data_IF_220722060476
#
_entry.id   IF_220722060476
#
_cell.length_a   1.000
_cell.length_b   1.000
_cell.length_c   1.000
_cell.angle_alpha   90.00
_cell.angle_beta   90.00
_cell.angle_gamma   90.00
#
_symmetry.space_group_name_H-M   'P 1'
#
loop_
_entity.id
_entity.type
_entity.pdbx_description
1 polymer ?
#
# COMPACT_ATOMS: atom_id res chain seq x y z
N UNK A 1 -3.87 1.09 -12.99
CA UNK A 1 -4.87 2.07 -12.47
C UNK A 1 -5.16 3.29 -13.71
N UNK A 2 -5.84 4.18 -14.40
CA UNK A 2 -6.14 4.69 -14.98
C UNK A 2 -6.92 6.67 -14.80
N UNK A 3 -5.93 7.52 -15.05
CA UNK A 3 -6.13 8.92 -14.76
C UNK A 3 -6.73 9.29 -15.52
N UNK A 4 -7.82 9.98 -14.78
CA UNK A 4 -8.93 10.59 -16.31
C UNK A 4 -8.46 12.26 -16.13
N UNK A 5 -8.45 12.18 -17.44
CA UNK A 5 -8.03 13.64 -17.73
C UNK A 5 -9.36 14.76 -18.07
N UNK A 6 -9.55 15.72 -16.50
CA UNK A 6 -10.13 16.79 -16.70
C UNK A 6 -9.75 17.71 -17.94
N UNK A 7 -10.25 17.94 -19.32
CA UNK A 7 -9.54 18.98 -19.98
C UNK A 7 -10.19 20.37 -19.76
N UNK A 8 -11.19 20.39 -19.13
CA UNK A 8 -12.05 21.52 -18.51
C UNK A 8 -11.48 22.08 -16.85
N UNK A 9 -11.21 21.89 -16.02
CA UNK A 9 -10.26 21.87 -15.44
C UNK A 9 -8.63 21.88 -15.36
N UNK A 10 -8.02 21.66 -16.66
CA UNK A 10 -6.95 21.15 -16.83
C UNK A 10 -6.30 20.22 -15.49
N UNK A 11 -6.82 19.33 -15.09
CA UNK A 11 -6.38 18.08 -13.71
C UNK A 11 -6.54 16.99 -14.00
N UNK A 12 -5.67 16.15 -13.22
CA UNK A 12 -5.62 14.42 -13.58
C UNK A 12 -6.48 14.53 -12.10
N UNK A 13 -7.28 13.58 -12.14
CA UNK A 13 -7.88 12.84 -10.77
C UNK A 13 -7.47 11.78 -10.94
N UNK A 14 -7.01 11.63 -9.50
CA UNK A 14 -6.89 9.97 -9.25
C UNK A 14 -7.75 9.42 -7.95
N UNK A 15 -8.88 8.87 -8.48
CA UNK A 15 -10.18 8.55 -7.28
C UNK A 15 -9.40 7.56 -5.86
N UNK A 16 -8.53 7.22 -6.95
CA UNK A 16 -8.31 5.77 -5.74
C UNK A 16 -7.09 6.23 -4.88
N UNK A 17 -6.64 7.26 -4.81
CA UNK A 17 -5.45 7.60 -4.41
C UNK A 17 -5.99 8.96 -3.25
N UNK A 18 -5.53 8.55 -1.66
CA UNK A 18 -5.82 9.74 -0.66
C UNK A 18 -4.70 10.43 -0.27
N UNK A 19 -5.32 11.76 0.34
CA UNK A 19 -4.63 12.87 0.25
C UNK A 19 -3.27 12.70 0.55
N UNK A 20 -3.10 12.18 1.89
CA UNK A 20 -1.51 11.89 2.23
C UNK A 20 -0.50 11.33 0.98
N UNK A 21 -1.34 10.05 0.40
CA UNK A 21 -0.31 9.68 -0.95
C UNK A 21 -0.29 10.55 -1.81
N UNK A 22 -1.36 11.37 -2.18
CA UNK A 22 -1.21 12.59 -2.91
C UNK A 22 -0.71 13.96 -2.65
N UNK A 23 -0.06 13.85 -1.67
CA UNK A 23 1.04 15.03 -1.24
C UNK A 23 2.59 14.57 -1.59
N UNK A 24 2.82 13.14 -0.89
CA UNK A 24 3.77 12.03 -1.72
C UNK A 24 4.28 12.52 -2.83
N UNK A 25 3.07 11.82 -3.56
CA UNK A 25 3.11 12.25 -5.22
C UNK A 25 3.53 13.43 -5.82
N UNK A 26 2.97 14.45 -5.51
CA UNK A 26 3.19 15.87 -5.36
C UNK A 26 4.60 16.17 -4.96
N UNK A 27 4.97 16.38 -3.75
CA UNK A 27 5.95 15.93 -3.38
C UNK A 27 7.62 15.66 -4.38
N UNK A 28 7.52 14.59 -4.63
CA UNK A 28 8.59 13.68 -5.54
C UNK A 28 8.04 14.06 -6.60
N UNK A 29 7.14 14.57 -7.73
CA UNK A 29 7.35 15.17 -8.88
C UNK A 29 7.77 16.24 -9.10
N UNK A 30 7.99 17.04 -7.64
CA UNK A 30 8.17 18.32 -7.68
C UNK A 30 9.71 18.33 -7.21
N UNK A 31 10.27 17.53 -6.26
CA UNK A 31 11.73 17.72 -5.77
C UNK A 31 12.59 16.71 -6.31
N UNK A 32 12.16 15.19 -6.48
CA UNK A 32 12.50 13.92 -6.70
C UNK A 32 12.96 13.50 -5.39
N UNK A 33 12.09 14.14 -4.44
CA UNK A 33 12.76 13.26 -2.98
C UNK A 33 11.48 13.13 -2.23
N UNK A 34 11.18 11.75 -1.31
CA UNK A 34 10.11 10.83 -0.54
C UNK A 34 9.90 12.01 0.69
N UNK A 35 8.63 12.88 0.64
CA UNK A 35 7.95 12.85 1.73
C UNK A 35 6.82 12.51 2.26
N UNK A 36 6.69 12.03 3.63
CA UNK A 36 5.21 11.60 4.76
C UNK A 36 4.99 13.13 4.82
N UNK A 37 3.92 13.25 4.56
CA UNK A 37 3.24 14.59 5.19
C UNK A 37 2.53 14.79 6.47
N UNK A 38 3.03 13.75 7.40
CA UNK A 38 2.59 13.45 8.58
C UNK A 38 3.99 12.66 9.33
N UNK A 39 5.12 13.88 9.96
CA UNK A 39 6.11 13.15 10.66
C UNK A 39 5.94 13.18 12.20
N UNK A 40 4.51 13.14 12.72
CA UNK A 40 4.44 13.03 14.10
C UNK A 40 3.56 11.53 14.07
N UNK A 41 2.95 10.37 13.08
CA UNK A 41 3.02 9.34 12.77
C UNK A 41 3.60 7.93 13.94
N UNK A 42 2.61 7.52 14.44
CA UNK A 42 3.16 5.95 14.34
C UNK A 42 3.54 5.19 13.72
N UNK A 43 4.23 4.17 13.96
CA UNK A 43 5.22 3.26 12.81
C UNK A 43 4.00 2.72 12.09
N UNK A 44 2.61 1.89 12.92
CA UNK A 44 1.73 1.30 12.20
C UNK A 44 0.98 2.33 11.01
N UNK A 45 0.87 3.45 11.41
CA UNK A 45 0.41 4.84 10.12
C UNK A 45 1.17 4.88 9.27
N UNK A 46 2.49 4.88 9.68
CA UNK A 46 3.80 5.11 9.25
C UNK A 46 3.83 4.04 7.41
N UNK A 47 3.57 2.64 8.54
CA UNK A 47 3.59 1.88 7.48
C UNK A 47 2.77 1.90 6.10
N UNK A 48 1.57 1.62 6.74
CA UNK A 48 0.14 1.95 6.13
C UNK A 48 0.23 2.80 4.83
N UNK A 49 0.74 3.96 4.80
CA UNK A 49 0.95 5.14 4.06
C UNK A 49 2.56 4.89 2.97
N UNK A 50 3.28 4.47 3.97
CA UNK A 50 4.45 3.98 2.97
C UNK A 50 3.84 2.69 1.54
N UNK A 51 2.94 1.84 2.30
CA UNK A 51 2.18 0.90 1.75
C UNK A 51 1.78 1.29 0.54
N UNK A 52 0.67 2.16 0.57
CA UNK A 52 -0.15 3.31 -0.30
C UNK A 52 0.37 3.74 -1.18
N UNK A 53 1.67 4.35 -0.84
CA UNK A 53 2.26 5.14 -1.78
C UNK A 53 3.29 4.04 -2.66
N UNK A 54 3.58 3.08 -1.82
CA UNK A 54 4.60 2.01 -2.70
C UNK A 54 3.65 1.76 -4.03
N UNK A 55 1.87 1.42 -3.90
CA UNK A 55 1.49 0.76 -4.88
C UNK A 55 0.87 1.76 -5.89
N UNK A 56 0.43 3.05 -5.03
CA UNK A 56 0.87 4.42 -6.26
C UNK A 56 1.61 5.11 -7.51
N UNK A 57 2.53 4.24 -6.51
CA UNK A 57 4.34 4.93 -7.38
C UNK A 57 4.10 3.76 -8.40
N UNK A 58 3.98 2.34 -7.90
CA UNK A 58 4.09 1.03 -9.41
C UNK A 58 2.93 1.15 -10.12
N UNK A 59 1.51 1.41 -9.76
CA UNK A 59 0.42 1.77 -10.75
C UNK A 59 0.87 2.85 -11.42
N UNK A 60 1.54 3.80 -11.51
CA UNK A 60 1.94 5.21 -12.20
C UNK A 60 2.80 4.93 -13.06
N UNK A 61 3.83 3.70 -12.86
CA UNK A 61 4.92 3.61 -13.32
C UNK A 61 6.33 4.17 -13.01
N UNK A 62 6.08 4.91 -11.81
CA UNK A 62 7.21 5.91 -11.19
C UNK A 62 8.64 4.72 -9.83
N UNK A 63 8.57 4.17 -10.99
CA UNK A 63 10.14 3.12 -10.23
C UNK A 63 10.94 3.93 -8.92
N UNK A 64 11.52 5.22 -9.41
CA UNK A 64 11.82 5.70 -8.47
C UNK A 64 11.42 5.75 -6.99
N UNK A 65 10.31 6.32 -7.25
CA UNK A 65 9.46 6.88 -6.01
C UNK A 65 9.10 5.47 -5.51
N UNK A 66 9.05 4.20 -5.90
CA UNK A 66 8.51 2.78 -5.66
C UNK A 66 9.43 2.05 -5.02
N UNK A 67 10.63 2.36 -5.62
CA UNK A 67 11.87 2.08 -4.94
C UNK A 67 12.20 2.83 -3.26
N UNK A 68 11.57 3.78 -3.35
CA UNK A 68 11.60 4.79 -2.22
C UNK A 68 11.03 4.30 -0.98
N UNK A 69 9.27 4.23 -1.34
CA UNK A 69 8.17 4.09 -0.67
C UNK A 69 8.60 2.40 -0.42
N UNK A 70 9.72 1.88 -0.73
CA UNK A 70 10.12 0.38 -0.43
C UNK A 70 10.70 0.48 0.68
N UNK A 71 11.77 1.23 0.46
CA UNK A 71 12.73 1.47 1.80
C UNK A 71 12.11 1.61 3.03
N UNK A 72 11.04 2.75 2.44
CA UNK A 72 10.12 3.26 3.92
C UNK A 72 9.42 1.95 4.60
N UNK A 73 8.84 1.42 3.82
CA UNK A 73 7.95 -0.08 4.02
C UNK A 73 9.05 -0.89 4.85
N UNK A 74 10.34 -1.13 4.63
CA UNK A 74 11.13 -1.80 5.17
C UNK A 74 11.50 -1.48 6.50
N UNK A 75 11.44 -0.44 6.75
CA UNK A 75 12.02 0.49 7.92
C UNK A 75 11.28 0.70 9.01
N UNK A 76 9.30 0.90 8.91
CA UNK A 76 8.56 0.77 9.48
C UNK A 76 7.99 -0.95 9.81
N UNK A 77 8.75 -1.65 9.09
CA UNK A 77 7.68 -3.41 8.93
C UNK A 77 8.72 -3.93 10.56
N UNK A 78 9.75 -3.28 11.14
CA UNK A 78 10.41 -4.16 11.91
C UNK A 78 9.47 -3.38 13.10
N UNK A 79 8.45 -2.59 13.02
CA UNK A 79 7.89 -1.66 14.37
C UNK A 79 6.61 -1.63 14.55
N UNK A 80 5.83 -2.89 13.31
CA UNK A 80 4.50 -3.28 13.47
C UNK A 80 4.53 -4.44 13.07
N UNK A 81 3.56 -5.31 13.63
CA UNK A 81 2.86 -6.44 14.02
C UNK A 81 1.93 -6.81 12.97
N UNK A 82 2.69 -8.00 13.14
CA UNK A 82 1.87 -8.89 11.75
C UNK A 82 0.33 -8.65 11.39
N UNK A 83 -0.42 -7.94 12.24
CA UNK A 83 -2.02 -8.17 12.06
C UNK A 83 -1.88 -6.39 11.75
N UNK A 84 -1.12 -5.73 11.89
CA UNK A 84 -1.29 -4.24 11.92
C UNK A 84 -0.51 -4.54 9.78
N UNK A 85 0.38 -5.00 9.40
CA UNK A 85 0.14 -5.38 7.99
C UNK A 85 -0.30 -6.00 7.24
N UNK A 86 -1.21 -7.06 7.80
CA UNK A 86 -2.45 -7.60 7.48
C UNK A 86 -3.98 -6.69 7.15
N UNK A 87 -3.51 -6.02 8.06
CA UNK A 87 -4.79 -4.44 8.04
C UNK A 87 -4.90 -3.49 7.23
N UNK A 88 -3.56 -3.54 6.12
CA UNK A 88 -3.43 -2.43 5.52
C UNK A 88 -3.91 -3.25 3.97
N UNK A 89 -4.16 -4.95 3.92
CA UNK A 89 -4.22 -5.40 2.50
C UNK A 89 -5.89 -4.91 2.17
N UNK A 90 -6.77 -4.93 3.39
CA UNK A 90 -8.12 -4.35 1.93
C UNK A 90 -8.27 -3.36 1.05
N UNK A 91 -7.45 -2.22 2.15
CA UNK A 91 -7.31 -0.79 1.34
C UNK A 91 -6.07 -0.74 -0.34
N UNK A 92 -5.36 -2.03 -0.27
CA UNK A 92 -4.55 -1.54 -1.07
C UNK A 92 -5.00 -2.99 -2.40
N UNK A 93 -6.08 -3.91 -1.80
CA UNK A 93 -6.28 -4.90 -2.86
C UNK A 93 -7.24 -4.73 -3.79
N UNK A 94 -8.74 -3.42 -4.11
CA UNK A 94 -8.97 -2.77 -5.31
C UNK A 94 -7.59 -2.05 -6.04
N UNK A 95 -6.88 -1.99 -5.52
CA UNK A 95 -5.76 -0.93 -6.32
C UNK A 95 -4.83 -2.13 -7.32
N UNK A 96 -4.53 -3.32 -6.69
CA UNK A 96 -3.44 -3.72 -7.03
C UNK A 96 -4.46 -5.09 -8.15
N UNK A 97 -5.95 -5.26 -8.06
CA UNK A 97 -6.43 -5.83 -8.88
C UNK A 97 -7.11 -5.50 -10.25
N UNK A 98 -6.89 -4.07 -10.15
CA UNK A 98 -7.37 -3.01 -11.70
C UNK A 98 -6.36 -3.28 -12.25
N UNK A 99 -4.99 -3.91 -12.14
CA UNK A 99 -4.19 -4.31 -13.72
C UNK A 99 -3.93 -5.75 -13.71
N UNK A 100 -4.97 -6.60 -14.68
CA UNK A 100 -4.58 -8.24 -14.44
C UNK A 100 -3.22 -8.33 -15.08
N UNK A 101 -2.57 -7.93 -15.60
CA UNK A 101 -1.31 -8.22 -16.04
C UNK A 101 0.37 -7.74 -14.66
N UNK A 102 -0.03 -6.98 -13.57
CA UNK A 102 0.72 -6.80 -13.12
C UNK A 102 1.64 -7.27 -11.98
N UNK A 103 3.09 -7.45 -12.54
CA UNK A 103 4.60 -7.72 -12.11
C UNK A 103 4.69 -7.56 -10.30
N UNK A 104 4.37 -6.32 -10.29
CA UNK A 104 4.16 -5.27 -8.84
C UNK A 104 3.75 -5.53 -7.67
N UNK A 105 2.27 -6.89 -7.93
CA UNK A 105 1.45 -7.29 -6.96
C UNK A 105 2.13 -8.25 -6.40
N UNK A 106 2.99 -9.13 -7.05
CA UNK A 106 3.99 -10.37 -6.40
C UNK A 106 4.55 -9.91 -5.39
N UNK A 107 5.24 -8.87 -5.07
CA UNK A 107 5.98 -7.92 -3.87
C UNK A 107 5.00 -8.02 -2.75
N UNK A 108 3.77 -7.40 -2.97
CA UNK A 108 3.34 -7.06 -1.58
C UNK A 108 2.74 -8.69 -1.32
N UNK A 109 2.07 -9.42 -2.32
CA UNK A 109 1.92 -10.83 -2.22
C UNK A 109 2.28 -11.82 -1.52
N UNK A 110 3.82 -11.58 -1.97
CA UNK A 110 5.02 -12.44 -1.51
C UNK A 110 5.60 -11.86 0.21
N UNK A 111 5.54 -10.79 0.41
CA UNK A 111 5.26 -9.80 1.93
C UNK A 111 4.27 -10.66 2.54
N UNK A 112 2.86 -10.90 2.33
CA UNK A 112 1.46 -10.67 3.03
C UNK A 112 1.90 -12.34 3.31
N UNK A 113 1.85 -13.01 1.86
CA UNK A 113 2.19 -14.64 2.27
C UNK A 113 3.47 -14.76 3.74
N UNK A 114 4.67 -14.50 2.93
CA UNK A 114 5.82 -14.88 3.90
C UNK A 114 5.68 -14.49 5.29
N UNK A 115 4.58 -13.22 5.73
CA UNK A 115 4.36 -12.88 6.89
C UNK A 115 3.08 -13.85 7.36
N UNK A 116 2.41 -14.26 6.65
CA UNK A 116 1.73 -15.24 6.97
C UNK A 116 2.12 -16.52 7.53
N UNK A 117 3.20 -16.92 6.30
CA UNK A 117 3.81 -18.20 7.04
C UNK A 117 5.00 -18.55 8.09
N UNK A 118 5.38 -17.31 8.35
CA UNK A 118 6.38 -16.92 9.47
C UNK A 118 5.59 -17.20 10.67
N UNK A 119 4.00 -17.04 11.09
CA UNK A 119 3.03 -16.96 12.22
C UNK A 119 2.45 -18.22 12.26
N UNK A 120 3.12 -19.11 12.18
CA UNK A 120 2.17 -20.31 11.90
C UNK A 120 0.76 -20.53 13.41
N UNK A 121 1.19 -19.70 14.72
CA UNK A 121 -0.10 -19.57 15.32
C UNK A 121 -0.78 -18.22 15.15
N UNK A 122 -0.69 -17.88 14.18
CA UNK A 122 -1.06 -16.19 13.67
C UNK A 122 -2.97 -16.77 13.96
N UNK A 123 -3.42 -18.06 13.14
CA UNK A 123 -4.78 -18.57 13.27
C UNK A 123 -5.42 -18.76 14.49
N UNK A 124 -4.98 -19.06 15.25
CA UNK A 124 -5.04 -19.08 16.48
C UNK A 124 -5.51 -18.12 17.63
N UNK A 125 -4.92 -16.81 17.01
CA UNK A 125 -4.92 -15.53 18.01
C UNK A 125 -6.52 -15.23 17.46
N UNK A 126 -6.77 -14.50 18.58
CA UNK A 126 -8.23 -13.14 18.87
C UNK A 126 -8.68 -12.65 17.86
N UNK A 127 -7.52 -11.88 17.42
CA UNK A 127 -7.41 -10.65 16.50
C UNK A 127 -8.00 -11.52 15.42
N UNK A 128 -7.18 -13.16 14.88
CA UNK A 128 -7.23 -12.90 13.25
C UNK A 128 -9.14 -13.46 12.71
N UNK A 129 -10.35 -13.42 13.99
CA UNK A 129 -11.70 -13.62 13.70
C UNK A 129 -11.85 -12.02 12.87
N UNK A 130 -11.23 -11.04 13.05
CA UNK A 130 -11.69 -9.57 12.45
C UNK A 130 -11.14 -9.07 10.90
N UNK A 131 -10.20 -10.39 10.27
CA UNK A 131 -9.72 -10.39 9.20
C UNK A 131 -11.26 -11.07 7.81
N UNK A 132 -11.58 -10.45 7.31
CA UNK A 132 -12.62 -11.11 6.15
C UNK A 132 -13.33 -10.21 5.81
N UNK A 133 -13.41 -8.84 5.93
CA UNK A 133 -14.75 -7.88 5.58
C UNK A 133 -14.50 -7.39 4.02
N UNK A 134 -13.52 -8.16 3.32
CA UNK A 134 -13.26 -7.80 1.86
C UNK A 134 -13.06 -9.34 1.07
N UNK A 135 -14.25 -9.87 0.21
CA UNK A 135 -14.80 -11.01 -0.07
C UNK A 135 -13.24 -11.39 -1.49
N UNK A 136 -12.62 -10.44 -1.75
CA UNK A 136 -11.37 -10.89 -2.43
C UNK A 136 -10.03 -11.21 -1.37
N UNK A 137 -10.15 -10.52 -0.16
CA UNK A 137 -9.19 -11.36 0.83
C UNK A 137 -9.65 -11.80 1.04
N UNK A 138 -10.72 -12.45 1.67
CA UNK A 138 -10.94 -13.79 1.88
C UNK A 138 -10.91 -15.34 1.08
N UNK A 139 -10.89 -14.98 -0.02
CA UNK A 139 -10.48 -15.81 -1.57
C UNK A 139 -9.37 -15.56 -1.07
N UNK A 140 -8.58 -15.11 -0.55
CA UNK A 140 -7.04 -15.14 -1.07
C UNK A 140 -6.36 -16.19 0.14
N UNK A 141 -6.75 -15.89 1.50
CA UNK A 141 -6.98 -16.60 2.65
C UNK A 141 -7.42 -17.81 2.32
N UNK A 142 -8.16 -18.54 1.87
CA UNK A 142 -8.31 -20.03 1.53
C UNK A 142 -7.75 -20.54 0.49
#
# INVERSE_FOLDING_TARGET
MAPIYSSTAQCIILEDIDEDTGHTLVHYLCTGEYEEHCKRCNGPEQYRRSVLAYVAASNLSLGELESLASEQMEQYERVVDIFQILAVAPEIWPMVLADEDDVDADHLVDKVTAALECDLDLYDRDGFVHFGQSLEFDNFLL
#
